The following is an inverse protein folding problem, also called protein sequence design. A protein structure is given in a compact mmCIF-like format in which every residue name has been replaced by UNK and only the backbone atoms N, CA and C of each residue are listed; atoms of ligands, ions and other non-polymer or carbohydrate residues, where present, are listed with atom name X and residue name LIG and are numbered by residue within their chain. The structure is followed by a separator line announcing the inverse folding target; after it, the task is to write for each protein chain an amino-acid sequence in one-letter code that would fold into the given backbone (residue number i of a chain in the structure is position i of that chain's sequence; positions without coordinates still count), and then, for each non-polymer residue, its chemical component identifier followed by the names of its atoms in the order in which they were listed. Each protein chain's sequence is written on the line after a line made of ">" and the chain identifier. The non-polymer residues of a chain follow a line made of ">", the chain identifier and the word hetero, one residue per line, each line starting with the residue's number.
data_IF_854104049796
#
_entry.id   IF_854104049796
#
_cell.length_a   1.000
_cell.length_b   1.000
_cell.length_c   1.000
_cell.angle_alpha   90.00
_cell.angle_beta   90.00
_cell.angle_gamma   90.00
#
_symmetry.space_group_name_H-M   'P 1'
#
loop_
_entity.id
_entity.type
_entity.pdbx_description
1 polymer ?
#
# COMPACT_ATOMS: atom_id res chain seq x y z
N UNK A 1 21.46 -3.35 11.55
CA UNK A 1 21.08 -3.37 12.52
C UNK A 1 20.12 -1.86 12.67
N UNK A 2 21.42 -1.46 13.57
CA UNK A 2 21.02 -0.01 14.31
C UNK A 2 20.69 0.94 13.36
N UNK A 3 21.19 1.26 11.94
CA UNK A 3 20.84 2.37 10.73
C UNK A 3 18.93 1.57 10.93
N UNK A 4 18.78 0.70 10.60
CA UNK A 4 17.45 -0.23 10.43
C UNK A 4 16.23 0.67 11.54
N UNK A 5 17.02 0.25 12.59
CA UNK A 5 16.01 0.51 13.81
C UNK A 5 15.86 1.94 14.07
N UNK A 6 16.84 3.04 13.65
CA UNK A 6 16.51 4.18 13.70
C UNK A 6 15.66 4.67 12.58
N UNK A 7 15.55 4.76 10.90
CA UNK A 7 15.08 4.73 10.36
C UNK A 7 13.40 4.28 10.90
N UNK A 8 13.17 3.48 11.19
CA UNK A 8 12.25 2.67 11.99
C UNK A 8 11.15 3.59 12.86
N UNK A 9 12.13 3.56 14.04
CA UNK A 9 11.59 4.80 15.00
C UNK A 9 11.72 5.93 14.50
N UNK A 10 12.35 6.29 13.69
CA UNK A 10 12.04 7.89 13.12
C UNK A 10 11.17 8.17 12.40
N UNK A 11 10.96 6.85 11.95
CA UNK A 11 9.39 7.18 10.70
C UNK A 11 8.18 7.05 11.70
N UNK A 12 8.52 6.04 12.37
CA UNK A 12 6.71 6.15 13.31
C UNK A 12 6.68 7.75 13.98
N UNK A 13 8.19 8.27 15.24
CA UNK A 13 8.09 9.15 15.21
C UNK A 13 7.17 10.27 14.69
N UNK A 14 7.64 10.50 13.06
CA UNK A 14 7.17 11.34 12.37
C UNK A 14 5.71 11.28 12.27
N UNK A 15 5.17 10.09 12.03
CA UNK A 15 3.93 9.57 11.97
C UNK A 15 2.89 9.82 12.66
N UNK A 16 3.36 9.55 13.84
CA UNK A 16 2.74 9.44 15.68
C UNK A 16 2.15 10.98 15.74
N UNK A 17 3.67 11.67 15.59
CA UNK A 17 3.42 13.58 15.87
C UNK A 17 2.37 13.93 14.77
N UNK A 18 2.71 13.34 13.34
CA UNK A 18 1.75 14.07 12.52
C UNK A 18 0.12 13.55 12.27
N UNK A 19 -0.12 12.61 12.99
CA UNK A 19 -1.61 11.69 12.72
C UNK A 19 -2.39 12.73 13.61
N UNK A 20 -2.00 13.82 14.42
CA UNK A 20 -3.41 14.38 15.47
C UNK A 20 -3.32 15.59 14.71
N UNK A 21 -2.20 16.07 14.12
CA UNK A 21 -3.05 17.58 13.12
C UNK A 21 -3.63 16.95 11.94
N UNK A 22 -3.13 15.94 11.37
CA UNK A 22 -3.80 15.57 10.30
C UNK A 22 -5.12 15.12 9.94
N UNK A 23 -5.59 14.20 11.44
CA UNK A 23 -6.98 13.87 11.52
C UNK A 23 -7.62 15.22 11.95
N UNK A 24 -6.70 16.26 12.71
CA UNK A 24 -7.86 17.77 12.73
C UNK A 24 -8.08 18.10 11.50
N UNK A 25 -7.48 18.44 10.60
CA UNK A 25 -7.16 18.68 8.91
C UNK A 25 -8.28 17.77 8.22
N UNK A 26 -8.46 16.47 8.59
CA UNK A 26 -9.40 16.09 7.61
C UNK A 26 -10.77 16.51 8.48
N UNK A 27 -11.22 16.56 10.23
CA UNK A 27 -12.53 16.72 10.47
C UNK A 27 -12.88 17.89 9.62
N UNK A 28 -11.91 19.33 9.62
CA UNK A 28 -11.77 20.52 8.97
C UNK A 28 -12.75 20.66 7.36
N UNK A 29 -11.72 19.61 6.42
CA UNK A 29 -12.40 19.06 5.65
C UNK A 29 -13.45 18.60 5.59
N UNK A 30 -14.27 17.95 6.67
CA UNK A 30 -15.70 17.73 6.46
C UNK A 30 -15.13 16.38 6.17
N UNK A 31 -14.35 15.55 5.74
CA UNK A 31 -14.06 14.29 4.82
C UNK A 31 -14.67 13.11 5.21
N UNK A 32 -16.12 13.04 6.04
CA UNK A 32 -16.80 12.00 6.74
C UNK A 32 -17.01 10.66 6.02
N UNK A 33 -16.95 9.51 6.59
CA UNK A 33 -17.87 8.61 5.82
C UNK A 33 -19.69 8.82 6.08
N UNK A 34 -20.47 9.09 5.52
CA UNK A 34 -21.43 9.17 5.21
C UNK A 34 -22.84 9.89 4.31
N UNK A 35 -23.21 8.47 4.06
CA UNK A 35 -24.99 8.89 4.57
C UNK A 35 -25.91 7.51 3.85
N UNK A 36 -25.36 6.33 3.79
CA UNK A 36 -26.32 5.13 3.24
C UNK A 36 -26.29 4.52 4.91
N UNK A 37 -26.00 4.55 5.93
CA UNK A 37 -26.46 3.86 6.98
C UNK A 37 -27.74 4.20 8.16
N UNK A 38 -27.69 5.70 7.43
CA UNK A 38 -28.99 6.38 8.29
C UNK A 38 -30.48 5.56 7.99
N UNK A 39 -30.30 5.11 6.72
CA UNK A 39 -31.64 4.64 5.83
C UNK A 39 -32.32 3.72 6.16
N UNK A 40 -31.35 2.98 6.63
CA UNK A 40 -32.45 1.60 7.02
C UNK A 40 -32.62 0.93 8.77
N UNK A 41 -33.69 1.77 9.15
CA UNK A 41 -34.31 1.26 10.75
C UNK A 41 -34.00 -0.16 10.75
N UNK A 42 -32.43 -1.08 10.68
CA UNK A 42 -32.57 -2.31 11.46
C UNK A 42 -31.56 -2.03 12.53
N UNK A 43 -31.75 -2.20 13.42
CA UNK A 43 -31.85 -2.96 14.73
C UNK A 43 -30.91 -4.23 15.11
N UNK A 44 -29.69 -4.47 14.35
CA UNK A 44 -28.86 -5.40 14.09
C UNK A 44 -27.76 -4.66 14.81
N UNK A 45 -26.52 -5.95 15.71
CA UNK A 45 -25.48 -5.39 16.62
C UNK A 45 -24.19 -4.62 15.25
N UNK A 46 -24.65 -5.11 14.28
CA UNK A 46 -23.61 -4.89 13.38
C UNK A 46 -23.91 -3.17 12.55
N UNK A 47 -25.26 -3.35 12.72
CA UNK A 47 -25.88 -1.64 12.35
C UNK A 47 -25.26 -0.27 13.38
N UNK A 48 -25.51 -1.39 14.61
CA UNK A 48 -25.06 -0.26 16.04
C UNK A 48 -23.16 -0.12 15.98
N UNK A 49 -22.41 -1.42 15.82
CA UNK A 49 -21.37 -0.55 15.10
C UNK A 49 -20.93 0.34 14.01
N UNK A 50 -21.78 -0.10 13.34
CA UNK A 50 -21.76 0.80 11.81
C UNK A 50 -22.22 2.53 11.93
N UNK A 51 -22.74 3.18 13.06
CA UNK A 51 -23.67 4.29 13.48
C UNK A 51 -22.61 4.52 14.18
N UNK A 52 -21.69 4.08 15.33
CA UNK A 52 -20.80 4.58 16.02
C UNK A 52 -19.48 4.95 14.72
N UNK A 53 -18.68 4.13 13.95
CA UNK A 53 -18.04 4.59 13.22
C UNK A 53 -18.39 6.00 11.90
N UNK A 54 -20.02 6.67 11.65
CA UNK A 54 -20.46 7.42 10.97
C UNK A 54 -19.76 9.13 11.75
N UNK A 55 -18.41 8.94 12.33
CA UNK A 55 -17.62 10.30 12.49
C UNK A 55 -16.33 10.00 12.43
N UNK A 56 -15.99 8.99 11.78
CA UNK A 56 -14.34 8.83 11.64
C UNK A 56 -13.91 9.41 10.51
N UNK A 57 -13.27 10.32 10.19
CA UNK A 57 -12.83 11.12 8.88
C UNK A 57 -11.91 9.87 7.73
N UNK A 58 -12.58 9.48 6.86
CA UNK A 58 -11.44 8.61 5.57
C UNK A 58 -10.28 9.73 5.30
N UNK A 59 -9.51 8.71 4.56
CA UNK A 59 -8.58 9.19 3.92
C UNK A 59 -6.90 9.30 4.84
N UNK A 60 -7.21 8.40 5.82
CA UNK A 60 -5.67 8.54 6.53
C UNK A 60 -4.57 7.49 5.79
N UNK A 61 -4.88 7.26 4.64
CA UNK A 61 -3.87 6.19 4.00
C UNK A 61 -3.18 7.65 2.89
N UNK A 62 -3.51 8.73 2.69
CA UNK A 62 -3.11 10.23 2.22
C UNK A 62 -2.13 10.54 2.95
N UNK A 63 -1.89 10.26 4.48
CA UNK A 63 -1.43 10.66 5.36
C UNK A 63 0.13 9.98 4.96
N UNK A 64 -0.13 8.48 5.50
CA UNK A 64 0.84 7.32 5.12
C UNK A 64 1.66 7.45 3.85
N UNK A 65 0.60 7.86 2.64
CA UNK A 65 1.34 7.91 1.31
C UNK A 65 2.27 9.55 1.23
N UNK A 66 2.00 10.46 1.56
CA UNK A 66 2.86 11.59 1.75
C UNK A 66 4.15 11.29 2.59
N UNK A 67 3.58 11.03 3.94
CA UNK A 67 4.98 10.91 4.70
C UNK A 67 5.51 10.24 4.46
N UNK A 68 5.50 8.88 4.52
CA UNK A 68 6.46 7.34 4.05
C UNK A 68 7.31 8.02 2.90
N UNK A 69 6.49 8.47 1.45
CA UNK A 69 6.96 8.96 0.22
C UNK A 69 8.10 10.37 0.87
N UNK A 70 7.92 11.31 1.46
CA UNK A 70 8.79 12.20 2.18
C UNK A 70 10.00 11.82 2.30
N UNK A 71 9.90 10.87 3.64
CA UNK A 71 10.61 9.92 4.52
C UNK A 71 11.10 9.29 3.70
N UNK A 72 11.31 8.33 2.79
CA UNK A 72 11.73 7.38 1.56
C UNK A 72 12.76 8.47 0.63
N UNK A 73 12.20 9.24 0.36
CA UNK A 73 12.81 10.11 -0.20
C UNK A 73 14.37 11.11 0.16
N UNK A 74 14.07 11.00 1.26
CA UNK A 74 14.95 12.49 1.94
C UNK A 74 15.93 11.31 2.47
N UNK A 75 15.60 9.91 3.35
CA UNK A 75 16.44 8.86 3.84
C UNK A 75 17.87 8.49 3.09
N UNK A 76 16.74 7.79 1.81
CA UNK A 76 17.90 7.53 1.41
C UNK A 76 19.32 7.95 0.85
N UNK A 77 18.86 9.13 -0.01
CA UNK A 77 20.04 10.11 -0.49
C UNK A 77 20.95 10.71 1.09
N UNK A 78 20.61 10.61 1.96
CA UNK A 78 21.43 11.39 3.23
C UNK A 78 21.83 10.40 3.43
N UNK A 79 21.83 8.52 3.60
CA UNK A 79 22.21 7.44 4.59
C UNK A 79 23.52 7.66 3.42
N UNK A 80 23.37 7.48 2.12
CA UNK A 80 23.89 7.60 0.85
C UNK A 80 25.41 9.00 1.05
N UNK A 81 25.27 9.76 1.56
CA UNK A 81 26.09 11.30 2.03
C UNK A 81 26.68 10.53 2.87
N UNK A 82 26.33 10.08 4.31
CA UNK A 82 26.62 10.23 5.59
C UNK A 82 27.75 8.76 5.39
N UNK A 83 27.67 8.08 4.28
CA UNK A 83 28.74 6.71 3.71
C UNK A 83 28.29 5.58 4.51
N UNK A 84 27.28 5.57 4.81
CA UNK A 84 26.08 4.28 4.89
C UNK A 84 26.51 3.40 3.67
N UNK A 85 26.93 2.38 3.74
CA UNK A 85 26.74 1.18 2.46
C UNK A 85 25.18 0.39 2.71
N UNK A 86 24.55 0.73 1.49
CA UNK A 86 23.49 0.15 1.23
C UNK A 86 23.35 -1.45 0.42
N UNK A 87 22.89 -2.03 1.36
CA UNK A 87 22.78 -3.56 0.87
C UNK A 87 21.59 -3.47 -0.23
N UNK A 88 22.19 -4.00 -1.30
CA UNK A 88 21.13 -4.70 -2.75
C UNK A 88 21.86 -5.30 -3.62
N UNK A 89 20.80 -6.34 -4.38
CA UNK A 89 21.00 -7.42 -5.05
C UNK A 89 21.38 -6.77 -6.76
N UNK A 90 20.48 -6.19 -6.88
CA UNK A 90 20.49 -5.45 -7.94
C UNK A 90 20.79 -4.37 -8.06
N UNK A 91 20.65 -3.63 -9.54
CA UNK A 91 21.17 -2.18 -9.46
C UNK A 91 20.40 -1.12 -8.71
N UNK A 92 20.77 -0.78 -7.47
CA UNK A 92 20.12 0.17 -6.46
C UNK A 92 19.26 1.14 -7.37
N UNK A 93 19.23 1.87 -8.07
CA UNK A 93 18.24 2.44 -8.76
C UNK A 93 17.24 2.32 -9.36
N UNK A 94 17.63 1.03 -9.78
CA UNK A 94 16.11 0.34 -10.39
C UNK A 94 15.54 -0.35 -9.54
N UNK A 95 15.82 -1.10 -8.43
CA UNK A 95 15.06 -1.69 -6.89
C UNK A 95 14.34 -0.62 -6.42
N UNK A 96 14.77 0.71 -6.25
CA UNK A 96 14.24 1.45 -5.43
C UNK A 96 12.99 2.94 -5.91
N UNK A 97 13.44 2.41 -8.12
CA UNK A 97 12.98 2.79 -8.79
C UNK A 97 11.21 2.40 -9.00
N UNK A 98 11.30 0.87 -8.82
CA UNK A 98 10.03 -0.29 -8.70
C UNK A 98 9.59 -0.14 -7.64
N UNK A 99 9.98 0.06 -6.23
CA UNK A 99 9.40 -0.23 -5.05
C UNK A 99 8.57 1.49 -4.87
N UNK A 100 8.98 2.41 -5.03
CA UNK A 100 8.50 3.83 -4.72
C UNK A 100 7.55 3.81 -6.08
N UNK A 101 7.90 3.46 -7.31
CA UNK A 101 6.46 3.49 -8.15
C UNK A 101 5.19 2.53 -8.07
N UNK A 102 5.49 1.12 -7.18
CA UNK A 102 4.39 0.60 -6.95
C UNK A 102 3.80 0.75 -5.80
N UNK A 103 4.30 2.16 -4.94
CA UNK A 103 3.67 2.25 -3.74
C UNK A 103 2.83 3.02 -4.16
N UNK A 104 3.66 4.34 -4.82
CA UNK A 104 2.79 5.71 -5.01
C UNK A 104 1.77 5.43 -6.27
N UNK A 105 1.82 4.14 -7.04
CA UNK A 105 1.27 4.38 -8.27
C UNK A 105 -0.12 3.86 -7.72
N UNK A 106 -0.20 2.60 -6.33
CA UNK A 106 -1.36 2.28 -6.27
C UNK A 106 -1.54 2.84 -4.84
N UNK A 107 -0.87 3.62 -4.51
CA UNK A 107 -1.19 4.92 -3.49
C UNK A 107 -2.26 5.91 -4.01
N UNK A 108 -1.88 6.40 -5.54
CA UNK A 108 -2.22 7.42 -5.78
C UNK A 108 -4.01 6.47 -6.66
N UNK A 109 -3.92 5.52 -6.79
CA UNK A 109 -4.91 4.85 -7.55
C UNK A 109 -6.10 4.72 -5.90
N UNK A 110 -5.47 4.36 -4.68
CA UNK A 110 -6.55 3.96 -3.72
C UNK A 110 -7.08 5.35 -3.35
N UNK A 111 -5.99 6.25 -3.29
CA UNK A 111 -6.78 7.79 -3.06
C UNK A 111 -7.41 8.19 -3.96
N UNK A 112 -7.73 8.36 -5.60
CA UNK A 112 -8.52 8.54 -6.51
C UNK A 112 -9.87 7.78 -6.29
N UNK A 113 -9.82 6.31 -5.96
CA UNK A 113 -11.20 5.62 -5.51
C UNK A 113 -11.71 6.11 -4.43
N UNK A 114 -10.92 6.72 -3.27
CA UNK A 114 -11.76 7.47 -2.47
C UNK A 114 -12.04 8.92 -2.43
N UNK A 115 -11.46 9.57 -3.35
CA UNK A 115 -11.57 10.96 -4.01
C UNK A 115 -12.86 10.99 -4.52
N UNK A 116 -13.43 9.90 -5.72
CA UNK A 116 -14.38 9.59 -6.34
C UNK A 116 -15.30 9.27 -5.31
N UNK A 117 -15.60 8.35 -4.62
CA UNK A 117 -16.18 8.16 -3.29
C UNK A 117 -16.74 9.14 -3.20
N UNK A 118 -16.02 10.25 -2.30
CA UNK A 118 -16.46 11.28 -1.73
C UNK A 118 -16.97 12.36 -2.11
N UNK A 119 -16.60 12.60 -4.10
CA UNK A 119 -17.22 13.48 -4.61
C UNK A 119 -18.81 12.54 -5.29
N UNK A 120 -18.80 11.27 -5.49
CA UNK A 120 -20.29 11.20 -6.26
C UNK A 120 -21.09 10.40 -5.20
N UNK A 121 -20.76 9.76 -3.87
CA UNK A 121 -22.02 9.85 -2.86
C UNK A 121 -22.59 11.35 -2.95
N UNK A 122 -22.69 12.14 -3.55
CA UNK A 122 -24.39 13.50 -3.31
C UNK A 122 -24.36 13.38 -4.43
N UNK A 123 -24.57 12.13 -5.53
CA UNK A 123 -25.65 11.92 -6.05
C UNK A 123 -26.26 10.37 -5.50
N UNK A 124 -27.55 10.83 -5.35
CA UNK A 124 -28.34 9.89 -4.94
C UNK A 124 -28.62 8.08 -6.09
N UNK A 125 -28.36 8.49 -7.13
CA UNK A 125 -28.07 7.03 -7.44
C UNK A 125 -27.08 5.76 -7.30
N UNK A 126 -27.47 4.68 -6.78
CA UNK A 126 -26.59 3.77 -6.28
C UNK A 126 -25.18 3.25 -7.26
N UNK A 127 -24.44 4.23 -7.04
CA UNK A 127 -22.92 3.48 -7.74
C UNK A 127 -21.69 3.66 -6.81
N UNK A 128 -21.11 2.59 -6.22
CA UNK A 128 -20.20 2.98 -5.33
C UNK A 128 -18.55 3.36 -5.72
N UNK A 129 -18.57 3.95 -5.67
CA UNK A 129 -16.92 4.64 -6.38
C UNK A 129 -16.27 4.34 -7.93
N UNK A 130 -15.04 4.17 -8.17
CA UNK A 130 -14.43 3.84 -9.29
C UNK A 130 -15.11 2.65 -10.04
N UNK A 131 -16.05 2.69 -11.03
CA UNK A 131 -16.37 0.93 -11.11
C UNK A 131 -15.53 0.08 -11.37
N UNK A 132 -15.65 -0.85 -11.07
CA UNK A 132 -15.21 -1.90 -10.66
C UNK A 132 -14.17 -2.54 -11.97
N UNK A 133 -14.53 -2.41 -12.68
CA UNK A 133 -14.06 -3.08 -13.88
C UNK A 133 -12.95 -1.91 -14.87
N UNK A 134 -12.72 -0.17 -14.27
CA UNK A 134 -11.98 0.38 -14.56
C UNK A 134 -10.74 0.41 -13.11
N UNK A 135 -10.88 0.15 -12.51
CA UNK A 135 -9.88 -0.51 -11.37
C UNK A 135 -9.38 -1.06 -11.40
N UNK A 136 -9.94 -2.62 -11.91
CA UNK A 136 -9.18 -3.92 -12.19
C UNK A 136 -8.23 -3.50 -13.31
N UNK A 137 -9.15 -2.47 -14.52
CA UNK A 137 -7.83 -1.95 -15.53
C UNK A 137 -6.98 -1.74 -15.30
N UNK A 138 -6.90 -0.85 -14.46
CA UNK A 138 -5.56 0.24 -14.27
C UNK A 138 -4.71 -0.18 -13.39
N UNK A 139 -5.70 -1.48 -12.22
CA UNK A 139 -4.26 -2.10 -11.43
C UNK A 139 -3.77 -3.10 -12.33
N UNK A 140 -4.60 -3.92 -13.63
CA UNK A 140 -3.76 -4.71 -14.59
C UNK A 140 -2.68 -3.85 -15.46
N UNK A 141 -2.93 -3.15 -15.48
CA UNK A 141 -1.50 -2.09 -16.87
C UNK A 141 -1.00 -1.79 -15.42
N UNK A 142 -0.80 -1.12 -14.09
CA UNK A 142 0.00 -1.05 -13.68
C UNK A 142 0.78 -2.32 -12.72
N UNK A 143 0.27 -3.35 -12.88
CA UNK A 143 1.06 -4.51 -12.68
C UNK A 143 1.77 -5.36 -13.43
N UNK A 144 1.63 -5.04 -15.34
CA UNK A 144 2.36 -5.28 -15.98
C UNK A 144 3.51 -4.36 -16.14
N UNK A 145 3.38 -3.48 -15.88
CA UNK A 145 4.07 -2.25 -15.63
C UNK A 145 5.14 -2.81 -15.15
N UNK A 146 4.59 -2.70 -13.80
CA UNK A 146 5.79 -3.19 -12.58
C UNK A 146 6.45 -4.82 -13.02
N UNK A 147 6.13 -5.71 -13.46
CA UNK A 147 5.97 -6.93 -13.70
C UNK A 147 7.09 -6.96 -14.80
N UNK A 148 6.93 -5.81 -16.07
CA UNK A 148 8.05 -5.74 -16.97
C UNK A 148 9.25 -4.76 -16.27
N UNK A 149 8.86 -4.39 -15.72
CA UNK A 149 10.08 -3.30 -14.79
C UNK A 149 10.99 -4.54 -13.89
N UNK A 150 10.39 -5.07 -13.41
CA UNK A 150 11.39 -6.20 -12.58
C UNK A 150 11.93 -7.27 -13.68
N UNK A 151 10.84 -7.60 -14.21
CA UNK A 151 11.66 -8.84 -16.01
C UNK A 151 12.92 -8.10 -16.31
N UNK A 152 12.66 -6.42 -17.20
CA UNK A 152 13.39 -5.94 -17.65
C UNK A 152 14.67 -5.19 -17.43
N UNK A 153 14.70 -4.24 -16.00
CA UNK A 153 15.53 -3.38 -15.52
C UNK A 153 16.41 -4.71 -14.46
N UNK A 154 15.89 -5.10 -13.38
CA UNK A 154 16.12 -6.67 -12.46
C UNK A 154 16.45 -7.96 -13.38
N UNK A 155 16.23 -8.40 -14.19
CA UNK A 155 16.51 -9.18 -14.92
C UNK A 155 15.78 -10.64 -14.03
N UNK A 156 14.81 -10.22 -13.69
CA UNK A 156 14.36 -11.30 -12.56
C UNK A 156 13.48 -12.03 -13.57
N UNK A 157 13.47 -13.29 -13.70
CA UNK A 157 12.35 -14.24 -14.45
C UNK A 157 12.37 -15.71 -13.93
N UNK A 158 12.58 -15.66 -12.04
CA UNK A 158 13.07 -17.22 -11.38
C UNK A 158 11.33 -16.72 -10.40
N UNK A 159 11.04 -17.62 -10.01
CA UNK A 159 10.01 -17.78 -9.06
C UNK A 159 10.40 -19.18 -7.97
N UNK A 160 10.91 -18.88 -6.36
CA UNK A 160 11.51 -19.99 -5.98
C UNK A 160 10.04 -20.71 -5.20
N UNK A 161 9.79 -21.98 -5.50
CA UNK A 161 8.83 -22.82 -4.51
C UNK A 161 9.27 -23.49 -3.45
N UNK A 162 8.83 -23.39 -2.01
CA UNK A 162 9.75 -23.90 -1.17
C UNK A 162 9.00 -25.45 -1.57
N UNK A 163 10.37 -26.28 -1.16
CA UNK A 163 9.97 -27.82 -1.50
C UNK A 163 10.02 -28.15 -2.97
N UNK A 164 9.93 -27.03 -3.71
CA UNK A 164 10.09 -27.37 -5.41
C UNK A 164 10.87 -27.21 -5.93
N UNK A 165 12.04 -25.90 -5.19
CA UNK A 165 13.19 -25.69 -6.10
C UNK A 165 12.79 -24.11 -7.08
N UNK A 166 13.62 -23.19 -7.72
CA UNK A 166 14.12 -22.26 -8.16
C UNK A 166 13.09 -22.76 -10.11
N UNK A 167 11.88 -22.27 -10.28
CA UNK A 167 11.28 -21.87 -11.48
C UNK A 167 11.54 -21.22 -12.33
N UNK A 168 12.37 -21.48 -13.86
CA UNK A 168 12.37 -19.94 -14.74
C UNK A 168 11.06 -19.99 -15.23
N UNK A 169 10.46 -18.95 -15.58
CA UNK A 169 9.24 -18.40 -15.88
C UNK A 169 9.63 -17.54 -17.48
N UNK A 170 10.73 -17.20 -17.46
CA UNK A 170 11.13 -15.94 -18.82
C UNK A 170 9.74 -14.87 -18.44
N UNK A 171 9.71 -14.79 -19.95
CA UNK A 171 8.18 -13.97 -20.33
C UNK A 171 7.17 -13.84 -19.48
N UNK A 172 6.69 -15.53 -19.42
CA UNK A 172 5.66 -15.51 -18.30
C UNK A 172 5.40 -14.76 -16.67
N UNK A 173 6.97 -14.17 -16.34
CA UNK A 173 7.22 -13.86 -15.13
C UNK A 173 6.63 -12.84 -15.28
N UNK A 174 6.27 -11.69 -16.20
CA UNK A 174 5.56 -10.41 -15.82
C UNK A 174 4.18 -10.92 -15.95
N UNK A 175 3.28 -11.25 -16.64
CA UNK A 175 1.87 -11.47 -16.04
C UNK A 175 1.56 -12.04 -14.92
N UNK A 176 2.30 -12.93 -14.62
CA UNK A 176 2.57 -13.68 -13.44
C UNK A 176 2.90 -12.57 -12.09
N UNK A 177 3.32 -12.08 -11.91
CA UNK A 177 3.97 -10.84 -11.27
C UNK A 177 2.82 -10.01 -11.31
N UNK A 178 2.68 -9.48 -12.14
CA UNK A 178 1.00 -8.67 -12.37
C UNK A 178 -0.02 -9.69 -11.36
N UNK A 179 -0.66 -10.47 -11.81
CA UNK A 179 -1.74 -11.07 -11.13
C UNK A 179 -1.22 -10.77 -9.43
N UNK A 180 0.00 -11.80 -9.12
CA UNK A 180 0.36 -11.38 -7.77
C UNK A 180 -0.17 -10.60 -7.15
N UNK A 181 0.57 -8.91 -7.99
CA UNK A 181 0.35 -7.65 -7.46
C UNK A 181 -0.92 -7.00 -6.92
N UNK A 182 -1.66 -7.36 -7.79
CA UNK A 182 -3.19 -7.19 -8.28
C UNK A 182 -3.94 -7.78 -7.60
N UNK A 183 -3.70 -9.31 -6.83
CA UNK A 183 -4.27 -10.12 -5.90
C UNK A 183 -4.13 -9.34 -4.68
N UNK A 184 -3.16 -9.25 -4.31
CA UNK A 184 -2.46 -8.96 -2.71
C UNK A 184 -2.86 -7.59 -2.81
N UNK A 185 -3.30 -6.15 -3.80
CA UNK A 185 -3.78 -5.29 -3.38
C UNK A 185 -4.92 -5.10 -3.47
N UNK A 186 -6.05 -6.24 -3.99
CA UNK A 186 -7.18 -6.42 -4.13
C UNK A 186 -7.55 -6.97 -2.47
N UNK A 187 -6.59 -8.11 -2.00
CA UNK A 187 -6.47 -8.99 -0.41
C UNK A 187 -6.69 -8.25 0.80
N UNK A 188 -5.70 -7.51 0.23
CA UNK A 188 -5.49 -6.20 1.71
C UNK A 188 -6.85 -5.19 1.39
N UNK A 189 -7.51 -4.80 0.31
CA UNK A 189 -8.50 -3.92 0.73
C UNK A 189 -9.65 -4.48 0.82
N UNK A 190 -10.05 -5.85 0.71
CA UNK A 190 -10.92 -6.60 1.03
C UNK A 190 -10.94 -6.64 2.90
N UNK A 191 -9.71 -7.19 3.28
CA UNK A 191 -8.90 -7.43 4.62
C UNK A 191 -9.63 -5.76 5.64
N UNK A 192 -9.41 -4.62 4.63
CA UNK A 192 -9.63 -3.29 5.40
C UNK A 192 -11.09 -2.83 5.76
N UNK A 193 -11.94 -3.70 6.39
CA UNK A 193 -12.97 -3.42 6.99
C UNK A 193 -13.34 -3.49 8.44
N UNK A 194 -12.61 -3.97 9.21
CA UNK A 194 -12.37 -3.75 10.43
C UNK A 194 -11.05 -2.47 11.50
N UNK A 195 -11.55 -2.06 12.34
CA UNK A 195 -10.68 -1.33 12.88
C UNK A 195 -8.96 -1.83 13.15
N UNK A 196 -8.50 -1.63 12.56
CA UNK A 196 -6.78 -2.33 12.53
C UNK A 196 -6.61 -3.35 12.18
N UNK A 197 -7.33 -3.96 11.41
CA UNK A 197 -7.23 -5.44 10.89
C UNK A 197 -6.32 -5.68 9.74
N UNK A 198 -6.39 -4.48 8.64
CA UNK A 198 -5.45 -4.26 7.87
C UNK A 198 -4.53 -3.80 8.25
N UNK A 199 -4.51 -2.79 8.68
CA UNK A 199 -2.71 -2.61 9.53
C UNK A 199 -2.41 -2.90 10.72
N UNK A 200 -2.64 -4.10 11.07
CA UNK A 200 -2.20 -5.03 11.46
C UNK A 200 -1.57 -6.24 11.41
N UNK A 201 -2.56 -7.03 10.17
CA UNK A 201 -1.59 -7.52 9.28
C UNK A 201 -0.39 -7.45 8.29
N UNK A 202 -0.72 -6.40 7.49
CA UNK A 202 0.69 -5.57 6.79
C UNK A 202 1.97 -5.40 7.90
N UNK A 203 1.43 -4.65 9.54
CA UNK A 203 2.77 -4.82 10.32
C UNK A 203 3.37 -6.23 10.34
N UNK A 204 2.60 -7.34 10.28
CA UNK A 204 3.41 -8.58 11.03
C UNK A 204 4.12 -8.94 9.54
N UNK A 205 3.25 -8.94 8.40
CA UNK A 205 3.93 -9.55 6.62
C UNK A 205 4.76 -8.23 6.48
N UNK A 206 4.92 -7.24 6.51
CA UNK A 206 6.34 -6.50 6.57
C UNK A 206 7.54 -6.79 7.22
N UNK A 207 7.19 -7.03 8.68
CA UNK A 207 8.19 -7.61 9.57
C UNK A 207 8.67 -8.88 9.06
N UNK A 208 7.65 -10.09 8.33
CA UNK A 208 8.95 -10.73 7.50
C UNK A 208 9.00 -11.01 6.43
N UNK A 209 8.86 -9.86 5.83
CA UNK A 209 9.92 -9.34 4.34
C UNK A 209 11.27 -8.23 5.23
N UNK A 210 10.87 -8.46 5.95
CA UNK A 210 12.36 -7.62 6.85
C UNK A 210 13.07 -8.33 7.17
N UNK A 211 12.96 -9.91 7.67
CA UNK A 211 13.68 -10.58 8.59
C UNK A 211 14.14 -11.54 7.40
N UNK A 212 12.83 -11.52 5.67
CA UNK A 212 13.72 -12.12 4.65
C UNK A 212 14.56 -11.07 3.83
N UNK A 213 14.25 -9.79 3.67
CA UNK A 213 15.09 -9.40 3.14
C UNK A 213 16.62 -9.37 3.58
N UNK A 214 17.03 -9.44 5.06
CA UNK A 214 18.11 -9.27 5.72
C UNK A 214 18.99 -11.27 5.69
N UNK A 215 17.59 -11.92 5.42
CA UNK A 215 18.67 -13.86 5.41
C UNK A 215 18.97 -14.11 3.76
N UNK A 216 18.93 -13.05 2.97
CA UNK A 216 19.05 -13.49 1.53
C UNK A 216 18.94 -14.69 1.24
N UNK A 217 17.56 -14.97 1.06
CA UNK A 217 17.07 -16.68 1.40
C UNK A 217 17.26 -16.57 -0.45
N UNK A 218 17.26 -15.77 -1.43
CA UNK A 218 16.81 -16.34 -2.85
C UNK A 218 18.15 -15.92 -3.63
N UNK A 219 19.74 -16.24 -3.64
CA UNK A 219 20.86 -16.22 -4.21
C UNK A 219 21.23 -17.55 -3.96
N UNK A 220 21.58 -18.29 -5.30
CA UNK A 220 21.80 -19.33 -5.22
C UNK A 220 23.66 -18.96 -4.96
#
# INVERSE_FOLDING_TARGET
>A
MDILLGVLITSFIIHAFLIVPFVNFLYNLKFFKNHTAVAEEKTDEASVHIRSKARTPEGGGLLILVVTSFIFAFTLPLLRRLGFEITHVYPINDEINIIFFTFVSFGLLGLYDDIIKFFELDRQEGYTGLKTSYKFLIQGVLGLIIGAMMFINLGIDIIHIPFFGVIHFGLWFIPTSAFLIVAFANAVNITDGMDGLASGLLMISLFGFLILSTSILDTP
#
